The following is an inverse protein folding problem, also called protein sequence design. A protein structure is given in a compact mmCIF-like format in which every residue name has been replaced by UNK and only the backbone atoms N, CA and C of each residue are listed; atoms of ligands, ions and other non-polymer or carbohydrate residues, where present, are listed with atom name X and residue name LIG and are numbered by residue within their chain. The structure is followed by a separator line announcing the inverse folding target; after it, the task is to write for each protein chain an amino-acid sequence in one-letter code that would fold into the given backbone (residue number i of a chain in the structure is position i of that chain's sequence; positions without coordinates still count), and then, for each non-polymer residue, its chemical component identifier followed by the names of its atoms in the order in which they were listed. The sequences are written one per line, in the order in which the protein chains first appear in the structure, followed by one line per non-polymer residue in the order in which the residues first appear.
data_IF_536233652198
#
_entry.id   IF_536233652198
#
_cell.length_a   1.000
_cell.length_b   1.000
_cell.length_c   1.000
_cell.angle_alpha   90.00
_cell.angle_beta   90.00
_cell.angle_gamma   90.00
#
_symmetry.space_group_name_H-M   'P 1'
#
loop_
_entity.id
_entity.type
_entity.pdbx_description
1 polymer ?
#
# COMPACT_ATOMS: atom_id res chain seq x y z
N UNK A 1 -0.71 -15.86 15.03
CA UNK A 1 -0.12 -15.88 13.28
C UNK A 1 -0.56 -15.02 12.57
N UNK A 2 0.63 -14.43 12.12
CA UNK A 2 0.66 -12.96 11.10
C UNK A 2 -0.03 -13.44 9.63
N UNK A 3 0.18 -14.37 9.18
CA UNK A 3 0.05 -15.01 7.97
C UNK A 3 -1.30 -15.70 8.06
N UNK A 4 -2.42 -16.21 7.30
CA UNK A 4 -2.97 -17.01 7.39
C UNK A 4 -2.85 -18.48 7.23
N UNK A 5 -3.80 -19.18 7.94
CA UNK A 5 -2.75 -20.80 8.21
C UNK A 5 -3.36 -21.33 6.52
N UNK A 6 -4.60 -20.85 5.69
CA UNK A 6 -4.65 -21.17 4.55
C UNK A 6 -4.65 -19.99 2.97
N UNK A 7 -3.13 -20.15 3.72
CA UNK A 7 -2.67 -18.36 2.55
C UNK A 7 -2.91 -18.89 1.63
N UNK A 8 -2.16 -19.89 1.05
CA UNK A 8 -2.15 -20.43 -0.46
C UNK A 8 -3.75 -20.77 -0.86
N UNK A 9 -4.60 -21.60 -0.21
CA UNK A 9 -5.79 -21.64 -0.90
C UNK A 9 -6.69 -20.52 -0.63
N UNK A 10 -6.23 -19.76 0.17
CA UNK A 10 -6.92 -18.34 0.05
C UNK A 10 -6.52 -17.09 -0.83
N UNK A 11 -5.29 -17.30 -1.41
CA UNK A 11 -4.33 -16.93 -2.31
C UNK A 11 -4.92 -17.19 -4.02
N UNK A 12 -4.91 -18.47 -3.73
CA UNK A 12 -5.79 -19.13 -5.61
C UNK A 12 -7.10 -18.97 -5.52
N UNK A 13 -7.77 -18.57 -4.68
CA UNK A 13 -8.88 -17.99 -5.37
C UNK A 13 -9.42 -16.27 -5.00
N UNK A 14 -8.43 -15.70 -4.94
CA UNK A 14 -8.58 -14.12 -4.95
C UNK A 14 -7.55 -13.32 -5.44
N UNK A 15 -6.34 -14.43 -6.26
CA UNK A 15 -5.37 -13.25 -6.74
C UNK A 15 -5.95 -12.31 -7.54
N UNK A 16 -6.29 -13.02 -9.13
CA UNK A 16 -6.58 -12.46 -10.03
C UNK A 16 -7.39 -11.26 -10.04
N UNK A 17 -8.51 -11.20 -9.08
CA UNK A 17 -9.46 -10.18 -8.49
C UNK A 17 -8.85 -8.82 -7.95
N UNK A 18 -8.01 -9.38 -6.91
CA UNK A 18 -6.91 -8.92 -6.24
C UNK A 18 -5.59 -7.44 -7.06
N UNK A 19 -5.23 -8.16 -7.94
CA UNK A 19 -4.05 -8.15 -8.78
C UNK A 19 -4.82 -6.97 -9.60
N UNK A 20 -5.88 -7.56 -10.65
CA UNK A 20 -6.91 -6.45 -11.56
C UNK A 20 -7.08 -5.31 -10.55
N UNK A 21 -7.48 -5.21 -9.51
CA UNK A 21 -7.95 -4.13 -8.38
C UNK A 21 -6.99 -3.21 -8.37
N UNK A 22 -5.74 -4.26 -8.14
CA UNK A 22 -4.35 -3.54 -7.58
C UNK A 22 -3.87 -2.53 -9.01
N UNK A 23 -3.87 -3.44 -9.93
CA UNK A 23 -3.53 -2.77 -11.07
C UNK A 23 -4.46 -1.89 -12.04
N UNK A 24 -5.45 -1.49 -11.57
CA UNK A 24 -6.48 -0.34 -11.97
C UNK A 24 -6.21 0.94 -10.80
N UNK A 25 -5.97 0.74 -9.68
CA UNK A 25 -5.27 2.03 -8.47
C UNK A 25 -4.13 2.13 -8.90
N UNK A 26 -3.28 1.70 -9.31
CA UNK A 26 -2.00 1.66 -9.82
C UNK A 26 -2.22 2.83 -11.26
N UNK A 27 -2.71 2.17 -11.94
CA UNK A 27 -2.91 3.04 -13.48
C UNK A 27 -3.69 4.20 -12.95
N UNK A 28 -3.81 4.33 -12.53
CA UNK A 28 -4.94 5.81 -11.82
C UNK A 28 -4.00 7.03 -11.13
N UNK A 29 -3.31 6.09 -10.15
CA UNK A 29 -2.48 6.83 -9.32
C UNK A 29 -0.66 6.86 -9.58
N UNK A 30 -0.60 6.42 -10.79
CA UNK A 30 0.99 6.29 -11.51
C UNK A 30 1.43 7.70 -11.44
N UNK A 31 2.35 8.75 -11.21
CA UNK A 31 2.57 10.24 -12.12
C UNK A 31 3.09 9.92 -13.15
N UNK A 32 2.53 11.28 -13.78
CA UNK A 32 3.69 10.87 -15.43
C UNK A 32 4.72 11.26 -15.17
N UNK A 33 5.80 10.67 -15.58
CA UNK A 33 7.30 11.30 -15.97
C UNK A 33 7.58 12.53 -16.21
N UNK A 34 6.49 12.97 -17.85
CA UNK A 34 6.77 14.35 -17.82
C UNK A 34 5.86 15.49 -16.62
N UNK A 35 6.25 16.84 -17.22
CA UNK A 35 5.77 17.90 -16.15
C UNK A 35 5.72 18.25 -14.76
N UNK A 36 5.70 19.57 -14.61
CA UNK A 36 5.87 19.64 -12.57
C UNK A 36 4.72 18.51 -12.03
N UNK A 37 4.86 18.29 -10.81
CA UNK A 37 4.10 17.94 -9.88
C UNK A 37 2.84 18.67 -9.30
N UNK A 38 3.24 20.47 -9.37
CA UNK A 38 2.56 21.11 -9.22
C UNK A 38 1.14 21.91 -10.13
N UNK A 39 1.96 21.11 -11.00
CA UNK A 39 0.70 21.47 -12.58
C UNK A 39 -0.17 20.58 -12.46
N UNK A 40 0.17 19.04 -12.49
CA UNK A 40 -0.81 17.91 -12.54
C UNK A 40 -2.21 17.99 -11.80
N UNK A 41 -3.21 17.41 -12.16
CA UNK A 41 -4.52 17.86 -11.60
C UNK A 41 -4.38 15.60 -10.79
N UNK A 42 -4.45 15.65 -10.08
CA UNK A 42 -4.25 14.59 -8.50
C UNK A 42 -6.01 14.09 -8.06
N UNK A 43 -6.50 14.74 -8.75
CA UNK A 43 -7.73 14.50 -7.69
C UNK A 43 -8.14 13.14 -8.29
N UNK A 44 -8.29 12.62 -9.71
CA UNK A 44 -8.81 11.14 -9.85
C UNK A 44 -7.79 10.62 -9.00
N UNK A 45 -6.29 10.56 -8.77
CA UNK A 45 -5.32 9.82 -7.98
C UNK A 45 -6.15 9.66 -6.56
N UNK A 46 -6.20 10.25 -6.13
CA UNK A 46 -6.81 11.25 -4.63
C UNK A 46 -7.67 10.34 -3.97
N UNK A 47 -8.77 10.42 -4.69
CA UNK A 47 -9.88 10.17 -4.76
C UNK A 47 -10.22 8.23 -4.98
N UNK A 48 -9.06 8.07 -5.99
CA UNK A 48 -9.03 6.56 -6.16
C UNK A 48 -9.03 5.82 -4.80
N UNK A 49 -7.18 6.41 -4.15
CA UNK A 49 -7.03 5.91 -2.61
C UNK A 49 -7.79 6.25 -1.79
N UNK A 50 -8.30 7.16 -1.70
CA UNK A 50 -9.74 7.44 -0.57
C UNK A 50 -10.86 6.65 -0.42
N UNK A 51 -11.06 6.26 -1.58
CA UNK A 51 -12.24 5.15 -1.94
C UNK A 51 -11.84 3.83 -1.59
N UNK A 52 -10.54 3.48 -1.97
CA UNK A 52 -9.91 1.96 -1.20
C UNK A 52 -9.76 2.26 0.09
N UNK A 53 -9.52 3.07 0.93
CA UNK A 53 -9.17 3.60 2.12
C UNK A 53 -10.56 3.85 3.12
N UNK A 54 -11.32 4.07 2.45
CA UNK A 54 -13.05 3.87 3.23
C UNK A 54 -13.61 2.70 3.16
N UNK A 55 -13.27 1.63 2.22
CA UNK A 55 -13.17 0.17 1.58
C UNK A 55 -14.34 -0.03 1.04
N UNK A 56 -14.46 0.86 0.32
CA UNK A 56 -15.63 0.52 -1.35
C UNK A 56 -15.10 0.21 -2.07
N UNK A 57 -13.99 -0.81 -2.28
CA UNK A 57 -13.61 -1.77 -3.12
C UNK A 57 -13.88 -3.57 -2.08
N UNK A 58 -13.92 -3.12 -1.22
CA UNK A 58 -14.08 -4.70 -0.65
C UNK A 58 -15.00 -5.38 -1.24
N UNK A 59 -14.80 -6.75 -1.17
CA UNK A 59 -13.74 -7.83 -0.74
C UNK A 59 -12.35 -7.71 -1.88
N UNK A 60 -12.82 -7.07 -3.43
CA UNK A 60 -12.01 -7.07 -4.14
C UNK A 60 -10.36 -6.41 -4.01
N UNK A 61 -10.38 -5.23 -2.90
CA UNK A 61 -9.13 -4.79 -3.06
C UNK A 61 -9.63 -3.92 -1.38
N UNK A 62 -8.74 -4.82 0.01
CA UNK A 62 -8.81 -4.56 1.21
C UNK A 62 -8.10 -3.45 1.39
N UNK A 63 -8.79 -2.16 2.68
CA UNK A 63 -8.24 -1.10 2.91
C UNK A 63 -7.11 -0.70 3.27
N UNK A 64 -5.89 -1.89 3.55
CA UNK A 64 -5.04 -1.97 3.31
C UNK A 64 -3.83 -1.62 2.50
N UNK A 65 -4.39 -2.14 1.68
CA UNK A 65 -3.67 -1.48 0.16
C UNK A 65 -4.13 0.11 -0.77
N UNK A 66 -5.30 0.37 -0.05
CA UNK A 66 -5.42 1.95 0.20
C UNK A 66 -4.37 2.92 0.95
N UNK A 67 -4.27 2.64 2.27
CA UNK A 67 -2.81 2.97 3.04
C UNK A 67 -1.77 2.71 2.18
N UNK A 68 -1.25 1.74 2.13
CA UNK A 68 0.08 1.48 1.65
C UNK A 68 0.17 2.40 -0.05
N UNK A 69 -0.76 2.32 -0.97
CA UNK A 69 -0.53 3.61 -2.21
C UNK A 69 -0.79 4.65 -1.27
N UNK A 70 -1.73 5.48 -0.61
CA UNK A 70 -1.56 6.74 0.17
C UNK A 70 -0.01 6.98 0.63
N UNK A 71 0.60 5.65 1.28
CA UNK A 71 2.10 6.26 1.69
C UNK A 71 3.13 6.17 -0.11
N UNK A 72 3.17 5.42 -0.64
CA UNK A 72 4.13 5.08 -2.00
C UNK A 72 3.45 6.44 -2.58
N UNK A 73 2.29 7.11 -3.09
CA UNK A 73 1.71 8.16 -3.29
C UNK A 73 2.47 9.26 -2.79
N UNK A 74 2.72 9.56 -1.68
CA UNK A 74 3.29 10.72 -0.70
C UNK A 74 4.45 10.65 -1.11
N UNK A 75 5.54 9.59 -1.29
CA UNK A 75 7.15 9.43 -1.39
C UNK A 75 7.48 9.83 -3.05
N UNK A 76 6.14 9.12 -3.92
CA UNK A 76 6.56 9.45 -5.25
C UNK A 76 6.26 11.28 -5.58
N UNK A 77 5.33 11.51 -4.82
CA UNK A 77 5.11 13.61 -5.04
C UNK A 77 6.15 13.73 -4.00
N UNK A 78 6.81 13.38 -3.25
CA UNK A 78 7.95 14.06 -2.33
C UNK A 78 8.58 13.98 -3.47
N UNK A 79 9.63 12.84 -4.10
CA UNK A 79 10.43 12.76 -4.92
C UNK A 79 10.32 13.84 -6.29
N UNK A 80 9.07 13.42 -6.77
CA UNK A 80 9.11 14.34 -7.95
C UNK A 80 8.93 15.76 -7.68
N UNK A 81 8.78 15.96 -6.71
CA UNK A 81 9.02 17.85 -6.22
C UNK A 81 10.63 17.64 -5.66
N UNK A 82 11.51 16.75 -5.51
CA UNK A 82 12.65 16.58 -5.16
C UNK A 82 13.24 17.03 -7.15
N UNK A 83 12.95 15.99 -7.95
CA UNK A 83 13.55 15.89 -9.38
C UNK A 83 12.88 17.41 -10.17
N UNK A 84 11.71 17.87 -9.92
CA UNK A 84 11.36 19.15 -10.30
C UNK A 84 12.67 20.83 -9.64
N UNK A 85 12.89 20.53 -8.25
CA UNK A 85 13.72 21.48 -8.07
C UNK A 85 15.17 21.33 -8.28
N UNK A 86 15.58 20.33 -8.69
CA UNK A 86 17.05 20.05 -9.24
C UNK A 86 16.60 20.97 -10.65
N UNK A 87 15.89 20.16 -11.58
CA UNK A 87 15.82 20.88 -12.50
C UNK A 87 15.28 22.62 -12.84
N UNK A 88 14.85 23.11 -11.73
CA UNK A 88 14.63 24.15 -11.48
C UNK A 88 12.97 24.94 -12.24
N UNK A 89 12.31 23.45 -12.04
CA UNK A 89 10.73 24.15 -12.88
C UNK A 89 9.89 24.39 -11.35
N UNK A 90 10.38 24.17 -10.15
CA UNK A 90 9.83 25.06 -9.23
C UNK A 90 10.83 25.48 -8.39
N UNK A 91 10.99 26.45 -7.14
CA UNK A 91 11.72 26.76 -6.56
C UNK A 91 12.34 26.35 -5.40
N UNK A 92 13.74 26.21 -5.10
CA UNK A 92 14.29 25.92 -4.21
C UNK A 92 14.14 27.09 -2.88
N UNK A 93 13.17 26.63 -2.51
CA UNK A 93 12.18 27.45 -1.11
C UNK A 93 13.26 26.91 0.28
N UNK A 94 13.61 27.32 0.72
CA UNK A 94 14.57 26.69 2.07
C UNK A 94 13.61 26.24 3.52
N UNK A 95 12.25 27.10 3.50
CA UNK A 95 11.17 26.74 4.42
C UNK A 95 10.41 25.49 4.68
N UNK A 96 9.68 25.30 3.46
CA UNK A 96 8.88 23.89 3.33
C UNK A 96 9.67 22.70 2.85
N UNK A 97 9.62 21.77 3.93
CA UNK A 97 10.58 19.89 3.03
C UNK A 97 9.25 19.66 2.82
N UNK A 98 9.98 18.80 1.54
CA UNK A 98 9.36 18.24 0.34
C UNK A 98 8.44 17.35 1.31
N UNK A 99 8.53 16.61 2.25
CA UNK A 99 7.17 15.76 2.51
C UNK A 99 5.73 16.21 3.13
N UNK A 100 6.03 17.71 3.38
CA UNK A 100 4.93 18.63 4.16
C UNK A 100 4.57 19.19 2.79
N UNK A 101 5.26 19.54 1.95
CA UNK A 101 4.62 19.91 0.19
C UNK A 101 3.53 19.04 -0.44
N UNK A 102 3.95 17.45 -0.14
CA UNK A 102 3.61 16.32 -0.88
C UNK A 102 2.44 16.19 -0.22
N UNK A 103 2.08 16.32 1.07
CA UNK A 103 0.79 16.58 2.00
C UNK A 103 -0.15 17.62 1.57
N UNK A 104 0.67 18.43 1.16
CA UNK A 104 -0.19 19.81 0.93
C UNK A 104 -1.15 19.34 -0.53
N UNK A 105 -0.13 18.91 -1.44
CA UNK A 105 -0.36 18.65 -2.84
C UNK A 105 -1.53 17.58 -2.71
N UNK A 106 -1.30 16.40 -1.71
CA UNK A 106 -2.56 15.26 -1.36
C UNK A 106 -4.05 15.85 -0.91
N UNK A 107 -3.78 17.49 0.32
CA UNK A 107 -4.69 17.32 0.36
C UNK A 107 -5.64 18.86 -0.44
N UNK A 108 -5.08 19.55 -1.09
CA UNK A 108 -5.64 20.10 -1.89
C UNK A 108 -6.21 19.34 -3.42
N UNK A 109 -6.03 18.39 -3.55
CA UNK A 109 -6.38 17.57 -4.71
C UNK A 109 -7.73 16.73 -4.08
N UNK A 110 -7.66 16.62 -2.66
CA UNK A 110 -8.76 15.54 -2.12
C UNK A 110 -10.28 16.28 -2.44
N UNK A 111 -11.55 15.36 -2.87
CA UNK A 111 -12.66 16.17 -3.39
C UNK A 111 -13.20 16.02 -1.84
N UNK A 112 -13.12 14.72 -0.99
CA UNK A 112 -13.52 14.97 0.43
C UNK A 112 -12.19 15.20 1.37
N UNK A 113 -12.24 16.31 2.38
CA UNK A 113 -11.51 16.74 3.03
C UNK A 113 -11.68 15.23 4.00
N UNK A 114 -9.99 14.91 3.97
CA UNK A 114 -9.35 13.94 5.19
C UNK A 114 -9.06 14.70 6.66
N UNK A 115 -9.03 14.32 7.73
CA UNK A 115 -8.70 15.53 9.02
C UNK A 115 -7.06 15.36 8.64
N UNK A 116 -6.30 16.04 9.29
CA UNK A 116 -4.94 15.99 9.61
C UNK A 116 -4.28 14.97 10.60
N UNK A 117 -5.26 14.37 11.38
CA UNK A 117 -4.77 13.49 12.09
C UNK A 117 -5.15 12.12 11.86
N UNK A 118 -6.20 12.17 10.65
CA UNK A 118 -6.82 10.50 10.40
C UNK A 118 -5.73 10.23 9.04
N UNK A 119 -4.91 11.40 8.44
CA UNK A 119 -3.74 11.14 7.09
C UNK A 119 -2.47 11.31 7.81
N UNK A 120 -2.25 11.42 8.85
CA UNK A 120 -1.09 10.88 9.84
C UNK A 120 -1.25 9.39 9.93
N UNK A 121 -2.34 9.34 10.30
CA UNK A 121 -2.14 7.95 10.63
C UNK A 121 -2.61 6.65 9.58
N UNK A 122 -3.04 7.36 8.51
CA UNK A 122 -3.55 6.61 7.27
C UNK A 122 -1.40 6.21 6.56
N UNK A 123 -0.90 7.57 6.70
CA UNK A 123 0.29 7.02 6.16
C UNK A 123 1.15 6.23 6.92
N UNK A 124 1.29 6.52 8.66
CA UNK A 124 1.51 5.67 9.16
C UNK A 124 1.63 4.01 9.32
N UNK A 125 0.19 3.78 8.93
CA UNK A 125 -0.25 2.60 8.43
C UNK A 125 0.21 2.20 7.13
N UNK A 126 0.33 2.79 6.33
CA UNK A 126 0.57 2.61 4.93
C UNK A 126 2.04 1.93 4.66
N UNK A 127 3.10 2.81 5.59
CA UNK A 127 4.53 2.89 6.31
C UNK A 127 4.82 1.08 6.27
N UNK A 128 3.96 0.86 7.17
CA UNK A 128 3.85 -0.28 8.26
C UNK A 128 3.31 -1.84 7.70
N UNK A 129 2.56 -1.19 6.71
CA UNK A 129 1.70 -2.29 5.48
C UNK A 129 3.16 -2.43 4.31
N UNK A 130 3.88 -1.46 3.84
CA UNK A 130 4.87 -1.23 3.22
C UNK A 130 6.20 -1.94 3.38
N UNK A 131 6.36 -2.32 5.20
CA UNK A 131 7.47 -2.59 5.44
C UNK A 131 7.18 -4.90 5.78
N UNK A 132 5.91 -4.83 5.53
CA UNK A 132 5.65 -6.37 5.75
C UNK A 132 5.33 -6.41 4.64
N UNK A 133 5.44 -5.69 3.07
CA UNK A 133 4.70 -6.55 2.28
C UNK A 133 5.65 -5.45 0.76
N UNK A 134 7.09 -6.05 1.54
CA UNK A 134 8.27 -5.50 0.66
C UNK A 134 8.62 -6.01 -0.64
N UNK A 135 8.33 -7.04 -0.80
CA UNK A 135 8.21 -8.10 -2.18
C UNK A 135 7.19 -8.11 -2.89
N UNK A 136 5.76 -7.64 -2.24
CA UNK A 136 4.56 -7.71 -3.24
C UNK A 136 4.01 -6.98 -2.46
N UNK A 137 2.75 -5.84 -2.47
CA UNK A 137 1.63 -5.80 -2.68
C UNK A 137 0.59 -6.69 -2.23
N UNK A 138 0.58 -8.20 -3.12
CA UNK A 138 -0.80 -8.99 -3.09
C UNK A 138 -0.24 -9.74 -1.86
N UNK A 139 0.84 -9.95 -1.20
CA UNK A 139 0.70 -10.37 0.14
C UNK A 139 -0.06 -9.83 1.15
N UNK A 140 -0.64 -8.64 1.10
CA UNK A 140 -1.43 -8.15 1.87
C UNK A 140 -2.52 -8.68 2.13
N UNK A 141 -3.15 -9.58 0.64
CA UNK A 141 -4.36 -10.20 0.83
C UNK A 141 -4.38 -11.53 1.17
N UNK A 142 -3.24 -12.14 2.14
CA UNK A 142 -3.08 -13.68 2.20
C UNK A 142 -2.80 -12.79 4.23
N UNK A 143 -2.19 -11.97 4.30
CA UNK A 143 -2.13 -11.12 5.64
C UNK A 143 -3.44 -11.24 6.93
N UNK A 144 -3.35 -12.20 7.99
CA UNK A 144 -4.47 -12.51 9.01
C UNK A 144 -5.11 -11.11 9.22
N UNK A 145 -6.31 -11.32 10.03
CA UNK A 145 -6.50 -10.10 10.69
C UNK A 145 -5.42 -9.70 12.26
N UNK A 146 -4.72 -10.48 12.45
CA UNK A 146 -3.69 -10.29 13.47
C UNK A 146 -2.87 -9.16 12.85
N UNK A 147 -2.16 -9.11 11.25
CA UNK A 147 -1.65 -8.37 10.93
C UNK A 147 -2.16 -7.12 10.90
N UNK A 148 -3.33 -7.11 10.57
CA UNK A 148 -4.46 -5.97 10.25
C UNK A 148 -4.52 -5.20 12.01
N UNK A 149 -4.97 -6.00 12.87
CA UNK A 149 -4.34 -5.60 14.13
C UNK A 149 -3.14 -5.16 14.60
N UNK A 150 -1.82 -5.79 13.93
CA UNK A 150 -0.52 -5.42 14.39
C UNK A 150 -0.28 -4.03 14.17
N UNK A 151 -0.59 -3.96 12.31
CA UNK A 151 -0.69 -2.27 11.87
C UNK A 151 -1.42 -1.28 12.32
N UNK A 152 -2.76 -1.63 12.69
CA UNK A 152 -3.82 -1.09 13.62
C UNK A 152 -3.67 -0.57 14.89
N UNK A 153 -3.03 -1.55 15.49
CA UNK A 153 -2.99 -1.70 17.24
C UNK A 153 -1.96 -0.07 17.84
N UNK A 154 -1.24 -0.23 16.63
CA UNK A 154 -0.31 0.90 16.96
C UNK A 154 -0.30 1.78 16.48
N UNK A 155 -1.44 2.53 16.03
CA UNK A 155 -1.86 3.72 15.50
C UNK A 155 -2.70 4.14 16.20
N UNK A 156 -3.18 3.53 17.93
CA UNK A 156 -4.41 4.48 18.58
C UNK A 156 -3.91 4.30 19.81
N UNK A 157 -4.03 5.72 20.12
CA UNK A 157 -3.77 5.75 21.80
C UNK A 157 -4.80 5.94 22.69
N UNK A 158 -5.68 5.46 22.39
CA UNK A 158 -7.13 5.60 23.06
C UNK A 158 -7.73 4.48 23.17
N UNK A 159 -7.36 3.30 24.30
CA UNK A 159 -7.59 2.04 23.71
C UNK A 159 -8.36 1.96 25.29
N UNK A 160 -9.27 2.88 25.97
CA UNK A 160 -10.20 2.77 27.23
C UNK A 160 -11.13 2.06 27.06
N UNK A 161 -11.36 1.43 25.54
CA UNK A 161 -12.88 0.45 25.45
C UNK A 161 -12.53 -1.14 24.77
N UNK A 162 -11.61 -1.66 25.06
CA UNK A 162 -10.59 -3.40 24.48
C UNK A 162 -10.12 -3.85 25.18
N UNK A 163 -10.21 -3.76 26.78
CA UNK A 163 -10.25 -5.09 27.42
C UNK A 163 -11.04 -5.56 27.55
N UNK A 164 -10.05 -6.70 27.11
CA UNK A 164 -9.87 -8.39 27.08
C UNK A 164 -9.27 -9.46 25.69
N UNK A 165 -8.58 -8.90 25.18
CA UNK A 165 -7.70 -9.63 24.29
C UNK A 165 -6.64 -9.16 24.26
N UNK A 166 -5.42 -9.41 25.16
CA UNK A 166 -4.53 -9.77 24.98
C UNK A 166 -3.43 -9.54 26.42
N UNK A 167 -3.73 -10.58 27.55
CA UNK A 167 -2.94 -10.88 28.64
C UNK A 167 -1.08 -10.62 28.32
N UNK A 168 -0.93 -9.57 28.85
CA UNK A 168 0.82 -8.97 28.43
C UNK A 168 1.01 -8.05 27.36
N UNK A 169 0.91 -6.53 28.02
CA UNK A 169 1.74 -5.58 27.85
C UNK A 169 0.41 -4.77 27.12
N UNK A 170 0.21 -3.96 27.64
CA UNK A 170 -0.32 -2.48 27.04
C UNK A 170 0.03 -2.08 25.66
N UNK A 171 -0.51 -2.03 24.55
CA UNK A 171 0.21 -1.11 23.14
C UNK A 171 0.69 -0.36 23.40
N UNK A 172 1.78 -0.49 23.94
CA UNK A 172 2.43 1.35 23.63
C UNK A 172 3.21 1.30 22.16
N UNK A 173 3.20 2.70 21.40
CA UNK A 173 3.50 2.83 20.45
C UNK A 173 4.78 1.60 20.02
N UNK A 174 4.55 0.61 19.60
CA UNK A 174 5.87 0.51 19.18
C UNK A 174 6.69 0.81 17.61
N UNK A 175 7.73 1.60 18.47
CA UNK A 175 9.07 2.33 17.83
C UNK A 175 9.19 1.01 16.36
N UNK A 176 9.72 1.80 15.12
CA UNK A 176 9.87 1.87 14.14
C UNK A 176 11.12 0.39 13.76
N UNK A 177 12.18 0.59 14.44
CA UNK A 177 13.21 -0.67 14.97
C UNK A 177 12.26 -2.27 15.50
N UNK A 178 11.42 -1.33 16.45
CA UNK A 178 10.61 -2.94 16.73
C UNK A 178 9.92 -3.33 15.90
N UNK A 179 8.96 -2.42 15.23
CA UNK A 179 8.21 -2.87 14.06
C UNK A 179 8.79 -3.74 12.99
N UNK A 180 9.60 -2.98 12.56
CA UNK A 180 10.93 -3.91 11.43
C UNK A 180 11.11 -4.94 11.87
N UNK A 181 11.58 -5.47 13.18
CA UNK A 181 12.15 -6.34 13.40
C UNK A 181 11.09 -7.80 13.71
N UNK A 182 9.72 -7.31 14.00
CA UNK A 182 8.42 -8.10 14.02
C UNK A 182 8.14 -8.52 12.16
N UNK A 183 7.92 -7.43 11.45
CA UNK A 183 7.68 -7.30 9.84
C UNK A 183 8.58 -8.42 9.60
N UNK A 184 9.86 -7.99 9.69
CA UNK A 184 11.01 -9.48 9.45
C UNK A 184 10.56 -11.27 9.39
N UNK A 185 9.89 -11.28 10.89
CA UNK A 185 9.36 -12.43 11.18
C UNK A 185 8.65 -12.65 10.92
N UNK A 186 7.17 -11.65 10.97
CA UNK A 186 6.03 -12.07 10.16
C UNK A 186 6.02 -12.39 8.83
N UNK A 187 7.07 -11.86 7.90
CA UNK A 187 7.02 -12.62 6.82
C UNK A 187 7.97 -13.91 6.13
N UNK A 188 9.04 -14.48 7.46
CA UNK A 188 9.22 -15.38 7.41
C UNK A 188 8.13 -16.23 7.61
N UNK A 189 6.93 -16.51 8.38
CA UNK A 189 5.64 -17.29 8.38
C UNK A 189 4.92 -17.45 6.96
N UNK A 190 5.61 -16.88 5.83
CA UNK A 190 5.07 -16.46 4.44
C UNK A 190 6.00 -17.64 3.74
N UNK A 191 4.89 -18.84 2.96
CA UNK A 191 5.44 -19.93 2.21
C UNK A 191 6.75 -19.29 1.16
N UNK A 192 7.40 -19.40 1.04
CA UNK A 192 8.77 -19.15 -0.30
C UNK A 192 7.50 -18.93 -1.73
N UNK A 193 7.56 -19.68 -2.21
CA UNK A 193 6.76 -20.08 -3.65
C UNK A 193 5.83 -19.18 -3.49
N UNK A 194 4.71 -18.95 -2.15
CA UNK A 194 3.90 -17.85 -2.36
C UNK A 194 4.31 -16.36 -2.73
N UNK A 195 5.38 -16.32 -1.92
CA UNK A 195 6.10 -15.01 -2.31
C UNK A 195 6.94 -14.48 -3.20
N UNK A 196 7.00 -15.56 -4.02
CA UNK A 196 7.90 -15.49 -5.09
C UNK A 196 6.91 -15.11 -6.32
N UNK A 197 6.12 -16.01 -6.06
CA UNK A 197 4.35 -16.05 -7.23
C UNK A 197 3.95 -14.06 -6.89
N UNK A 198 3.92 -14.15 -5.72
CA UNK A 198 3.35 -12.93 -5.44
C UNK A 198 4.06 -11.58 -6.27
N UNK A 199 5.73 -11.57 -5.59
CA UNK A 199 6.62 -10.57 -6.45
C UNK A 199 6.48 -10.55 -8.06
N UNK A 200 6.64 -12.08 -8.50
CA UNK A 200 6.47 -12.36 -9.60
C UNK A 200 4.90 -11.31 -10.83
N UNK A 201 4.26 -11.53 -10.18
CA UNK A 201 2.92 -10.84 -10.61
C UNK A 201 3.01 -9.19 -10.57
N UNK A 202 3.31 -8.85 -9.30
CA UNK A 202 3.17 -7.40 -9.11
C UNK A 202 4.17 -6.91 -9.94
N UNK A 203 5.71 -7.51 -10.10
CA UNK A 203 6.83 -6.77 -11.05
C UNK A 203 5.96 -6.75 -12.20
N UNK A 204 5.66 -8.05 -12.90
CA UNK A 204 4.68 -7.96 -14.21
C UNK A 204 3.65 -6.59 -14.56
N UNK A 205 2.76 -6.75 -13.87
CA UNK A 205 1.83 -5.36 -13.86
C UNK A 205 2.58 -4.20 -13.52
N UNK A 206 3.12 -3.77 -12.55
CA UNK A 206 3.75 -2.66 -12.57
C UNK A 206 4.83 -2.24 -13.96
N UNK A 207 5.41 -2.86 -14.56
CA UNK A 207 6.26 -3.02 -15.78
C UNK A 207 5.51 -2.66 -16.41
N UNK A 208 4.16 -3.11 -17.19
CA UNK A 208 3.39 -3.21 -17.65
C UNK A 208 2.99 -1.41 -17.59
N UNK A 209 2.12 -1.21 -16.70
CA UNK A 209 1.29 0.36 -16.24
C UNK A 209 2.45 1.42 -16.67
N UNK A 210 4.01 1.21 -16.22
CA UNK A 210 4.92 2.02 -16.53
C UNK A 210 5.66 1.93 -18.09
N UNK A 211 4.99 1.25 -18.69
CA UNK A 211 5.15 1.31 -20.15
C UNK A 211 4.02 1.80 -21.33
N UNK A 212 2.77 1.46 -20.61
CA UNK A 212 1.26 1.26 -21.29
C UNK A 212 0.85 0.14 -21.64
N UNK A 213 1.59 -0.91 -21.64
CA UNK A 213 1.78 -2.43 -22.53
C UNK A 213 0.48 -2.83 -21.77
N UNK A 214 -0.61 -3.52 -22.20
CA UNK A 214 -1.31 -4.55 -22.07
C UNK A 214 -1.29 -5.70 -20.66
N UNK A 215 -1.76 -5.55 -19.68
CA UNK A 215 -1.31 -6.43 -18.31
C UNK A 215 -2.58 -7.45 -18.78
N UNK A 216 -3.69 -7.64 -19.07
CA UNK A 216 -4.35 -8.60 -19.15
C UNK A 216 -4.14 -10.38 -19.42
N UNK A 217 -2.80 -10.42 -20.20
CA UNK A 217 -2.05 -11.57 -19.97
C UNK A 217 -1.66 -12.21 -18.90
N UNK A 218 -1.43 -11.29 -17.73
CA UNK A 218 -1.09 -11.70 -16.42
C UNK A 218 -2.50 -12.27 -16.13
N UNK A 219 -3.57 -12.26 -15.79
CA UNK A 219 -4.87 -12.19 -15.83
C UNK A 219 -5.58 -13.16 -16.12
N UNK A 220 -5.40 -14.56 -16.89
CA UNK A 220 -5.90 -15.16 -18.22
C UNK A 220 -5.56 -16.29 -17.43
N UNK A 221 -6.13 -17.49 -18.16
CA UNK A 221 -6.89 -18.78 -17.55
C UNK A 221 -4.71 -19.68 -17.45
N UNK A 222 -4.10 -19.37 -18.37
CA UNK A 222 -2.75 -19.54 -18.50
C UNK A 222 -1.94 -19.42 -17.13
N UNK A 223 -2.30 -18.03 -17.14
CA UNK A 223 -1.44 -17.81 -15.41
C UNK A 223 -1.99 -18.70 -14.58
N UNK A 224 -3.51 -18.69 -13.94
CA UNK A 224 -3.67 -19.17 -13.56
C UNK A 224 -3.26 -20.64 -13.00
N UNK A 225 -3.20 -21.55 -14.08
CA UNK A 225 -2.39 -22.77 -14.38
C UNK A 225 -1.07 -23.20 -14.08
N UNK A 226 -0.41 -21.68 -14.37
CA UNK A 226 0.91 -21.74 -13.65
C UNK A 226 1.20 -21.49 -12.49
N UNK A 227 0.55 -20.93 -11.88
CA UNK A 227 0.53 -19.92 -10.50
C UNK A 227 -0.15 -21.41 -9.94
N UNK A 228 -0.97 -22.93 -10.16
CA UNK A 228 -1.57 -23.62 -9.47
C UNK A 228 0.04 -24.52 -9.32
N UNK A 229 0.36 -24.76 -10.65
CA UNK A 229 1.40 -25.94 -10.22
C UNK A 229 2.53 -25.22 -9.74
N UNK A 230 2.36 -24.04 -9.50
CA UNK A 230 4.11 -23.59 -8.58
C UNK A 230 3.52 -23.91 -7.10
N UNK A 231 2.51 -23.64 -6.78
CA UNK A 231 1.95 -23.34 -5.29
C UNK A 231 1.41 -24.66 -4.87
N UNK A 232 1.48 -25.76 -5.69
CA UNK A 232 0.71 -27.14 -5.42
C UNK A 232 1.45 -28.00 -5.50
#
# INVERSE_FOLDING_TARGET
MFVRSDAIYWFLQTWQRTLASWASLLHVTTLPPDGSVTTLDLTAATQAIDIVIAGKMEPALPRKFGYLRFFQFLECVKAKIGDDKAQGLIPRGKSVVNSSRAYSIYVNAQVVATKQNDLRRNRQMGGRFHQISVESPLLLAVFAKAADMFAYVLAVTKLSSFGKLTCYRDPKKVDEPTFAVLASRAREDIPKELRDVCQFLTTKVEEAICSGAPYSQYLGQDMTNQIREHLT
#
